data_IF_329694388635
#
_entry.id   IF_329694388635
#
_cell.length_a   1.000
_cell.length_b   1.000
_cell.length_c   1.000
_cell.angle_alpha   90.00
_cell.angle_beta   90.00
_cell.angle_gamma   90.00
#
_symmetry.space_group_name_H-M   'P 1'
#
loop_
_entity.id
_entity.type
_entity.pdbx_description
1 polymer ?
#
# COMPACT_ATOMS: atom_id res chain seq x y z
N UNK A 1 19.90 0.25 -5.34
CA UNK A 1 20.75 -0.49 -4.95
C UNK A 1 20.59 -1.61 -3.76
N UNK A 2 19.50 -0.96 -2.65
CA UNK A 2 18.85 -1.42 -1.44
C UNK A 2 17.87 -2.52 -1.42
N UNK A 3 17.24 -2.31 -2.73
CA UNK A 3 16.08 -3.20 -3.07
C UNK A 3 16.12 -4.51 -3.11
N UNK A 4 17.47 -4.82 -3.99
CA UNK A 4 17.92 -6.16 -4.52
C UNK A 4 18.80 -6.56 -2.91
N UNK A 5 19.64 -6.29 -2.89
CA UNK A 5 20.16 -6.04 -1.16
C UNK A 5 19.15 -7.07 -0.34
N UNK A 6 17.93 -6.58 0.08
CA UNK A 6 17.52 -6.72 1.00
C UNK A 6 16.53 -8.33 0.12
N UNK A 7 15.99 -8.21 -1.10
CA UNK A 7 15.40 -9.57 -1.89
C UNK A 7 16.94 -10.70 -1.43
N UNK A 8 18.27 -10.30 -2.51
CA UNK A 8 19.04 -10.76 -1.93
C UNK A 8 19.53 -11.88 -0.49
N UNK A 9 18.88 -10.98 0.66
CA UNK A 9 19.53 -11.34 1.97
C UNK A 9 18.25 -12.52 2.66
N UNK A 10 16.88 -12.05 1.90
CA UNK A 10 16.08 -13.03 1.95
C UNK A 10 15.63 -14.49 1.22
N UNK A 11 16.58 -14.27 0.62
CA UNK A 11 16.63 -15.62 -1.04
C UNK A 11 18.03 -16.90 0.41
N UNK A 12 18.61 -16.08 0.93
CA UNK A 12 19.70 -16.68 1.58
C UNK A 12 19.15 -17.62 3.15
N UNK A 13 17.90 -16.85 3.41
CA UNK A 13 17.31 -17.65 4.96
C UNK A 13 16.58 -18.85 4.61
N UNK A 14 16.82 -19.87 5.67
CA UNK A 14 15.76 -20.88 5.48
C UNK A 14 14.42 -19.89 6.15
N UNK A 15 13.51 -21.27 6.39
CA UNK A 15 12.07 -20.84 6.31
C UNK A 15 12.05 -20.13 8.34
N UNK A 16 12.73 -21.19 8.70
CA UNK A 16 12.45 -20.84 10.12
C UNK A 16 13.62 -19.90 10.32
N UNK A 17 14.66 -18.96 9.39
CA UNK A 17 14.82 -18.05 9.63
C UNK A 17 14.33 -16.99 9.67
N UNK A 18 13.52 -17.23 8.25
CA UNK A 18 12.63 -15.97 7.56
C UNK A 18 11.60 -15.67 8.62
N UNK A 19 10.93 -16.26 9.35
CA UNK A 19 9.38 -16.17 9.93
C UNK A 19 10.14 -15.89 11.50
N UNK A 20 11.21 -16.07 12.09
CA UNK A 20 11.75 -16.19 13.45
C UNK A 20 11.98 -14.38 13.02
N UNK A 21 12.80 -14.09 12.29
CA UNK A 21 13.13 -12.33 11.70
C UNK A 21 11.61 -11.51 11.48
N UNK A 22 10.53 -12.28 11.05
CA UNK A 22 9.47 -11.71 10.48
C UNK A 22 8.74 -11.31 11.90
N UNK A 23 8.93 -12.23 12.93
CA UNK A 23 8.70 -12.21 14.33
C UNK A 23 9.17 -11.09 15.37
N UNK A 24 10.40 -11.34 14.82
CA UNK A 24 11.29 -9.75 15.58
C UNK A 24 10.77 -8.93 15.12
N UNK A 25 10.71 -8.61 14.33
CA UNK A 25 10.39 -7.19 13.55
C UNK A 25 8.75 -6.80 13.43
N UNK A 26 8.21 -7.63 13.99
CA UNK A 26 6.82 -7.33 14.66
C UNK A 26 6.70 -7.15 15.83
N UNK A 27 7.41 -7.43 16.82
CA UNK A 27 7.23 -6.83 18.26
C UNK A 27 7.55 -5.98 18.49
N UNK A 28 7.93 -4.91 18.30
CA UNK A 28 7.66 -3.38 18.05
C UNK A 28 6.10 -2.90 18.03
N UNK A 29 5.55 -3.96 17.34
CA UNK A 29 4.18 -3.15 16.93
C UNK A 29 3.61 -4.25 17.83
N UNK A 30 3.25 -5.24 18.25
CA UNK A 30 2.50 -5.77 19.10
C UNK A 30 3.02 -5.17 20.56
N UNK A 31 4.00 -4.64 21.05
CA UNK A 31 3.92 -4.14 22.17
C UNK A 31 3.39 -2.62 22.41
N UNK A 32 4.13 -1.92 21.36
CA UNK A 32 3.62 -0.42 21.40
C UNK A 32 2.14 -0.09 21.54
N UNK A 33 1.30 -0.99 20.14
CA UNK A 33 -0.03 -0.91 19.78
C UNK A 33 -0.92 -0.62 21.08
N UNK A 34 -0.53 -1.54 21.88
CA UNK A 34 -1.86 -1.75 23.38
C UNK A 34 -1.21 -0.73 24.53
N UNK A 35 -0.14 -0.23 24.29
CA UNK A 35 0.40 1.14 25.27
C UNK A 35 0.22 2.17 24.85
N UNK A 36 -0.92 2.21 23.26
CA UNK A 36 -0.84 3.24 22.71
C UNK A 36 0.60 3.93 22.26
N UNK A 37 1.41 3.74 22.02
CA UNK A 37 2.67 4.40 21.27
C UNK A 37 2.74 4.51 20.03
N UNK A 38 2.06 3.46 19.43
CA UNK A 38 2.71 3.41 17.98
C UNK A 38 1.98 4.50 17.22
N UNK A 39 1.23 5.60 17.60
CA UNK A 39 1.01 6.84 17.31
C UNK A 39 2.38 7.97 17.25
N UNK A 40 3.29 7.57 18.21
CA UNK A 40 4.11 8.53 18.98
C UNK A 40 6.12 8.36 18.25
N UNK A 41 5.52 6.93 17.82
CA UNK A 41 6.92 6.21 17.55
C UNK A 41 6.14 5.04 16.19
N UNK A 42 6.04 5.68 15.54
CA UNK A 42 5.67 4.79 13.88
C UNK A 42 6.74 3.98 13.57
N UNK A 43 6.85 2.97 13.49
CA UNK A 43 7.58 2.33 12.66
C UNK A 43 8.04 2.76 11.30
N UNK A 44 6.40 2.98 10.55
CA UNK A 44 6.91 3.80 9.22
C UNK A 44 5.78 4.50 9.06
N UNK A 45 5.78 5.40 8.29
CA UNK A 45 4.87 6.53 7.85
C UNK A 45 4.18 6.45 6.70
N UNK A 46 4.28 5.63 5.68
CA UNK A 46 3.81 5.36 4.43
C UNK A 46 4.03 3.95 3.83
N UNK A 47 3.20 3.58 3.64
CA UNK A 47 3.11 1.82 2.88
C UNK A 47 2.47 1.98 1.54
N UNK A 48 3.07 1.36 0.80
CA UNK A 48 3.58 1.54 -0.87
C UNK A 48 3.52 -0.19 -1.27
N UNK A 49 2.50 -0.78 -1.36
CA UNK A 49 2.26 -2.00 -2.35
C UNK A 49 1.21 -1.80 -3.48
N UNK A 50 2.19 -2.97 -4.12
CA UNK A 50 2.47 -3.32 -5.76
C UNK A 50 1.44 -4.60 -5.73
N UNK A 51 0.20 -4.84 -6.40
CA UNK A 51 -0.79 -5.84 -6.27
C UNK A 51 -0.78 -6.11 -7.89
N UNK A 52 0.02 -7.63 -8.25
CA UNK A 52 0.07 -7.79 -9.50
C UNK A 52 -1.36 -8.38 -10.10
N UNK A 53 -1.87 -8.10 -11.39
CA UNK A 53 -3.41 -8.16 -11.36
C UNK A 53 -3.41 -9.14 -13.19
N UNK A 54 -4.38 -9.53 -13.41
CA UNK A 54 -4.49 -10.25 -15.32
C UNK A 54 -3.77 -9.12 -16.09
N UNK A 55 -2.95 -9.90 -16.64
CA UNK A 55 -2.34 -9.40 -17.89
C UNK A 55 -3.30 -9.22 -19.42
N UNK A 56 -4.69 -9.55 -19.26
CA UNK A 56 -5.43 -9.64 -20.49
C UNK A 56 -6.83 -9.11 -19.45
N UNK A 57 -7.68 -8.51 -20.79
CA UNK A 57 -8.81 -7.83 -20.84
C UNK A 57 -9.85 -8.98 -19.71
N UNK A 58 -10.60 -8.51 -19.12
CA UNK A 58 -11.29 -9.52 -18.20
C UNK A 58 -12.49 -8.88 -18.50
N UNK A 59 -13.64 -9.92 -18.53
CA UNK A 59 -15.52 -9.52 -18.55
C UNK A 59 -16.28 -10.12 -17.51
N UNK A 60 -17.18 -9.93 -17.30
CA UNK A 60 -18.24 -10.32 -16.56
C UNK A 60 -19.12 -10.33 -17.08
N UNK A 61 -19.94 -11.02 -17.32
CA UNK A 61 -21.61 -11.44 -18.05
C UNK A 61 -21.67 -10.40 -19.30
N UNK A 62 -20.38 -10.67 -20.20
CA UNK A 62 -20.37 -9.63 -21.26
C UNK A 62 -19.83 -8.73 -21.02
N UNK A 63 -20.13 -8.26 -20.08
CA UNK A 63 -18.86 -6.48 -19.90
C UNK A 63 -17.85 -6.36 -19.99
N UNK A 64 -17.13 -5.78 -20.23
CA UNK A 64 -15.58 -5.46 -20.36
C UNK A 64 -15.01 -5.05 -18.83
N UNK A 65 -14.27 -5.39 -18.05
CA UNK A 65 -13.39 -4.17 -16.49
C UNK A 65 -12.87 -3.50 -17.62
N UNK A 66 -13.08 -2.34 -16.86
CA UNK A 66 -12.51 -0.98 -17.60
C UNK A 66 -11.12 -0.74 -16.47
N UNK A 67 -11.27 -1.36 -15.55
CA UNK A 67 -10.29 -0.86 -14.37
C UNK A 67 -10.54 -1.38 -12.96
N UNK A 68 -9.54 -1.57 -12.71
CA UNK A 68 -9.35 -2.06 -11.07
C UNK A 68 -8.83 -0.67 -10.04
N UNK A 69 -9.55 -0.55 -9.68
CA UNK A 69 -9.05 0.69 -8.49
C UNK A 69 -8.77 -0.03 -7.18
N UNK A 70 -7.76 -0.01 -6.53
CA UNK A 70 -7.31 -0.14 -4.98
C UNK A 70 -7.81 0.37 -4.11
N UNK A 71 -8.53 -0.53 -3.14
CA UNK A 71 -8.59 0.89 -1.49
C UNK A 71 -8.05 0.00 -1.00
N UNK A 72 -6.45 0.34 0.49
CA UNK A 72 -6.26 0.38 1.66
C UNK A 72 -6.67 0.78 2.62
N UNK A 73 -6.63 0.32 3.74
CA UNK A 73 -7.06 0.85 4.88
C UNK A 73 -5.40 1.69 5.50
N UNK A 74 -5.67 2.46 6.19
CA UNK A 74 -4.20 3.24 7.06
C UNK A 74 -4.02 2.88 8.10
N UNK A 75 -3.30 1.90 8.44
CA UNK A 75 -3.21 1.65 10.05
C UNK A 75 -2.76 2.78 11.15
N UNK A 76 -3.03 2.33 11.54
CA UNK A 76 -2.54 3.38 13.05
C UNK A 76 -0.80 3.65 13.26
N UNK A 77 -0.74 4.78 13.27
CA UNK A 77 0.74 5.38 12.87
C UNK A 77 1.14 5.30 11.57
N UNK A 78 0.30 5.06 10.29
CA UNK A 78 0.66 5.49 9.35
C UNK A 78 -0.27 6.88 8.47
N UNK A 79 0.50 7.64 7.80
CA UNK A 79 -0.21 8.48 7.37
C UNK A 79 -0.65 8.57 5.90
N UNK A 80 -0.02 7.81 5.14
CA UNK A 80 -0.02 6.91 3.53
C UNK A 80 -0.22 6.17 3.25
N UNK A 81 -1.10 5.47 1.97
CA UNK A 81 -1.27 4.16 1.86
C UNK A 81 -1.55 4.13 0.41
N UNK A 82 -0.32 4.10 -0.33
CA UNK A 82 -0.57 4.04 -1.94
C UNK A 82 -0.69 2.76 -2.49
N UNK A 83 -1.48 2.15 -3.43
CA UNK A 83 -1.47 0.74 -3.85
C UNK A 83 -1.61 0.89 -5.06
N UNK A 84 -0.77 0.54 -5.55
CA UNK A 84 -1.10 -0.08 -6.81
C UNK A 84 -1.69 -1.42 -7.31
N UNK A 85 -2.25 -1.29 -8.82
CA UNK A 85 -2.78 -2.91 -9.19
C UNK A 85 -2.35 -2.56 -10.52
N UNK A 86 -2.13 -3.30 -11.48
CA UNK A 86 -1.59 -3.93 -12.51
C UNK A 86 -2.83 -4.56 -13.54
N UNK A 87 -3.58 -3.79 -14.67
CA UNK A 87 -4.45 -4.34 -15.22
C UNK A 87 -4.47 -4.12 -16.56
N UNK A 88 -4.60 -5.48 -17.77
CA UNK A 88 -4.18 -5.30 -18.75
C UNK A 88 -2.85 -4.89 -19.43
N UNK A 89 -3.48 -3.22 -19.67
CA UNK A 89 -2.16 -2.12 -20.00
C UNK A 89 -1.69 -1.27 -19.00
N UNK A 90 -2.42 -0.96 -18.07
CA UNK A 90 -2.33 -0.28 -17.56
C UNK A 90 -2.13 -0.18 -16.03
N UNK A 91 -1.66 0.87 -14.93
CA UNK A 91 -1.79 0.62 -13.55
C UNK A 91 -2.47 1.45 -13.11
N UNK A 92 -3.91 1.08 -12.16
CA UNK A 92 -4.45 1.88 -11.55
C UNK A 92 -3.86 1.71 -10.10
N UNK A 93 -4.10 3.09 -9.36
CA UNK A 93 -3.22 3.60 -8.41
C UNK A 93 -4.49 4.04 -7.11
N UNK A 94 -4.30 3.72 -5.86
CA UNK A 94 -5.08 4.03 -4.87
C UNK A 94 -5.14 4.55 -3.86
N UNK A 95 -4.55 6.31 -3.20
CA UNK A 95 -4.13 6.67 -2.76
C UNK A 95 -4.96 7.29 -1.27
N UNK A 96 -4.88 6.50 -0.25
CA UNK A 96 -5.75 6.69 0.86
C UNK A 96 -4.41 7.27 1.69
N UNK A 97 -5.20 8.61 2.75
CA UNK A 97 -3.86 9.51 3.46
C UNK A 97 -5.03 9.48 4.74
N UNK A 98 -4.70 9.42 6.01
CA UNK A 98 -5.20 10.13 7.09
C UNK A 98 -4.97 11.97 6.59
N UNK A 99 -6.68 12.33 6.83
CA UNK A 99 -7.04 13.68 7.27
C UNK A 99 -6.76 14.70 7.97
N UNK A 100 -5.90 14.16 9.17
CA UNK A 100 -5.35 14.84 10.20
C UNK A 100 -4.39 14.71 9.77
N UNK A 101 -3.41 14.03 9.30
CA UNK A 101 -1.99 13.90 9.21
C UNK A 101 -1.41 14.19 7.78
N UNK A 102 -2.17 14.19 6.80
CA UNK A 102 -2.22 14.61 5.45
C UNK A 102 -3.27 15.73 4.64
N UNK A 103 -3.70 16.63 4.67
CA UNK A 103 -4.61 16.96 4.62
C UNK A 103 -4.50 17.78 2.89
N UNK A 104 -3.43 17.32 2.51
CA UNK A 104 -3.24 18.01 0.91
C UNK A 104 -3.37 17.18 0.18
N UNK A 105 -3.79 15.68 0.28
CA UNK A 105 -3.47 14.67 -0.37
C UNK A 105 -3.38 14.75 -2.02
N UNK A 106 -4.53 15.38 -1.95
CA UNK A 106 -4.87 15.94 -3.60
C UNK A 106 -3.49 16.73 -4.27
N UNK A 107 -2.46 17.46 -3.32
CA UNK A 107 -1.29 17.89 -4.49
C UNK A 107 -0.43 16.53 -4.61
N UNK A 108 -0.23 15.68 -3.48
CA UNK A 108 0.29 14.53 -4.81
C UNK A 108 -0.20 13.63 -5.52
N UNK A 109 -1.48 13.97 -5.68
CA UNK A 109 -1.86 13.22 -6.99
C UNK A 109 -1.85 14.20 -8.15
N UNK A 110 -1.72 15.63 -8.14
CA UNK A 110 -1.30 16.57 -9.19
C UNK A 110 0.17 16.45 -9.53
N UNK A 111 1.25 16.82 -8.27
CA UNK A 111 2.42 16.42 -8.42
C UNK A 111 2.67 14.91 -9.09
N UNK A 112 2.18 13.69 -9.21
CA UNK A 112 2.77 12.26 -9.32
C UNK A 112 2.05 12.51 -11.12
N UNK A 113 1.25 13.82 -11.64
CA UNK A 113 0.86 13.73 -12.71
C UNK A 113 -0.61 12.09 -13.11
N UNK A 114 -0.75 11.90 -12.23
CA UNK A 114 -1.83 10.92 -12.36
C UNK A 114 -3.33 11.38 -12.52
N UNK A 115 -3.63 10.63 -13.66
CA UNK A 115 -5.13 11.05 -14.12
C UNK A 115 -6.35 10.79 -13.20
N UNK A 116 -6.77 11.35 -12.38
CA UNK A 116 -7.48 11.07 -11.18
C UNK A 116 -8.81 10.78 -11.50
N UNK A 117 -9.83 10.23 -11.63
CA UNK A 117 -10.43 9.35 -12.04
C UNK A 117 -11.35 9.89 -10.73
N UNK A 118 -12.02 11.52 -10.36
CA UNK A 118 -12.82 11.74 -8.77
C UNK A 118 -13.99 11.21 -8.97
N UNK A 119 -14.05 10.32 -7.80
CA UNK A 119 -15.84 9.86 -7.35
C UNK A 119 -16.42 11.01 -6.51
N UNK A 120 -16.96 11.70 -7.27
CA UNK A 120 -17.89 12.76 -6.72
C UNK A 120 -19.01 11.79 -5.51
N UNK A 121 -18.92 12.07 -4.10
CA UNK A 121 -20.11 11.46 -4.12
C UNK A 121 -20.89 12.47 -4.04
N UNK A 122 -22.47 11.81 -4.53
CA UNK A 122 -23.66 12.66 -4.83
C UNK A 122 -23.98 12.64 -3.35
N UNK A 123 -24.19 13.78 -2.67
CA UNK A 123 -25.07 13.77 -1.43
C UNK A 123 -26.31 13.39 -1.36
#
# INVERSE_FOLDING_TARGET
ASMRAGKDMFKGMSAKESELFMQVTQLPGVLLIPLGLISRFPPFNTVISNVPGPRRPMYWNGARLEGVYPASIVSEGAALNITLVSYDKNVDFGIIACRRTMPSVQELEEAAGLGVRRRRKRA
#
